data_IF_073284381369
#
_entry.id   IF_073284381369
#
_cell.length_a   1.000
_cell.length_b   1.000
_cell.length_c   1.000
_cell.angle_alpha   90.00
_cell.angle_beta   90.00
_cell.angle_gamma   90.00
#
_symmetry.space_group_name_H-M   'P 1'
#
loop_
_entity.id
_entity.type
_entity.pdbx_description
1 polymer ?
#
# COMPACT_ATOMS: atom_id res chain seq x y z
N UNK A 1 19.64 -22.15 -6.50
CA UNK A 1 18.29 -22.88 -5.86
C UNK A 1 17.47 -21.67 -6.81
N UNK A 2 17.49 -20.77 -7.91
CA UNK A 2 16.87 -19.60 -8.03
C UNK A 2 16.28 -19.60 -9.11
N UNK A 3 14.95 -19.98 -9.52
CA UNK A 3 14.14 -19.99 -10.16
C UNK A 3 12.84 -20.61 -10.32
N UNK A 4 12.32 -20.27 -9.09
CA UNK A 4 10.57 -20.90 -9.02
C UNK A 4 9.60 -19.83 -8.23
N UNK A 5 9.42 -18.58 -7.78
CA UNK A 5 9.05 -18.12 -7.12
C UNK A 5 8.36 -16.70 -7.67
N UNK A 6 8.89 -16.31 -8.74
CA UNK A 6 8.16 -15.17 -9.05
C UNK A 6 6.72 -15.48 -8.82
N UNK A 7 5.99 -15.96 -8.12
CA UNK A 7 4.53 -16.12 -7.22
C UNK A 7 3.86 -14.20 -7.85
N UNK A 8 3.14 -14.68 -8.96
CA UNK A 8 2.50 -13.62 -9.28
C UNK A 8 1.45 -13.09 -8.09
N UNK A 9 1.91 -12.33 -7.39
CA UNK A 9 1.08 -11.69 -5.75
C UNK A 9 -0.50 -11.76 -6.52
N UNK A 10 -1.27 -12.14 -6.07
CA UNK A 10 -2.58 -11.88 -6.33
C UNK A 10 -3.07 -10.59 -6.05
N UNK A 11 -3.88 -10.14 -6.88
CA UNK A 11 -4.52 -8.42 -6.39
C UNK A 11 -5.18 -8.62 -4.85
N UNK A 12 -5.79 -9.95 -4.41
CA UNK A 12 -6.43 -9.87 -3.13
C UNK A 12 -5.24 -10.43 -1.81
N UNK A 13 -4.43 -11.06 -2.21
CA UNK A 13 -2.89 -11.09 -1.29
C UNK A 13 -2.06 -9.61 -1.56
N UNK A 14 -2.05 -9.27 -1.77
CA UNK A 14 -1.85 -7.72 -1.83
C UNK A 14 -2.84 -6.92 -0.77
N UNK A 15 -4.02 -6.89 -1.10
CA UNK A 15 -5.05 -6.13 -0.38
C UNK A 15 -4.76 -6.35 1.52
N UNK A 16 -4.89 -7.77 1.34
CA UNK A 16 -4.52 -8.20 2.52
C UNK A 16 -3.05 -7.91 3.15
N UNK A 17 -1.97 -8.06 2.48
CA UNK A 17 -1.41 -7.30 3.09
C UNK A 17 -0.90 -5.78 3.23
N UNK A 18 -1.98 -5.16 2.73
CA UNK A 18 -2.16 -3.66 3.10
C UNK A 18 -2.25 -3.54 5.17
N UNK A 19 -2.64 -4.73 5.45
CA UNK A 19 -3.47 -4.58 7.15
C UNK A 19 -2.47 -4.78 7.94
N UNK A 20 -0.93 -5.72 7.50
CA UNK A 20 0.07 -5.65 8.01
C UNK A 20 1.14 -4.69 7.98
N UNK A 21 1.74 -3.93 9.12
CA UNK A 21 2.21 -2.77 8.94
C UNK A 21 3.83 -3.09 8.29
N UNK A 22 4.27 -4.38 8.00
CA UNK A 22 5.74 -5.10 7.98
C UNK A 22 5.63 -5.23 6.48
N UNK A 23 4.07 -5.30 5.71
CA UNK A 23 4.24 -5.71 4.29
C UNK A 23 3.59 -4.92 3.33
N UNK A 24 3.15 -3.67 4.10
CA UNK A 24 1.87 -2.64 3.68
C UNK A 24 2.87 -1.68 2.72
N UNK A 25 3.59 -1.43 2.69
CA UNK A 25 4.42 -0.25 1.87
C UNK A 25 4.95 -1.15 0.61
N UNK A 26 5.21 -2.31 0.71
CA UNK A 26 5.90 -3.01 -0.72
C UNK A 26 4.39 -3.56 -1.18
N UNK A 27 3.43 -3.39 -0.55
CA UNK A 27 1.98 -4.22 -1.06
C UNK A 27 1.15 -2.81 -1.47
N UNK A 28 1.16 -1.71 -1.24
CA UNK A 28 0.93 -0.59 -1.69
C UNK A 28 1.91 -0.08 -2.87
N UNK A 29 2.51 -0.28 -3.33
CA UNK A 29 3.73 -0.38 -3.83
C UNK A 29 3.50 -0.88 -5.34
N UNK A 30 3.10 -1.88 -5.10
CA UNK A 30 2.30 -2.95 -5.71
C UNK A 30 1.48 -2.93 -6.83
N UNK A 31 0.27 -2.52 -6.10
CA UNK A 31 -1.20 -2.17 -6.65
C UNK A 31 -0.72 -0.94 -7.22
N UNK A 32 0.05 0.22 -6.61
CA UNK A 32 0.09 1.07 -7.46
C UNK A 32 0.39 1.43 -9.25
N UNK A 33 1.73 0.18 -9.35
CA UNK A 33 1.78 0.01 -10.18
C UNK A 33 1.07 -0.65 -11.16
N UNK A 34 -0.09 -1.05 -11.00
CA UNK A 34 -0.85 -2.37 -11.58
C UNK A 34 -2.04 -1.77 -11.60
N UNK A 35 -2.98 -0.45 -10.86
CA UNK A 35 -3.74 0.17 -11.02
C UNK A 35 -4.41 0.37 -12.39
N UNK A 36 -4.31 0.09 -13.59
CA UNK A 36 -4.02 0.05 -14.92
C UNK A 36 -4.81 -1.47 -15.05
N UNK A 37 -4.36 -1.77 -14.42
CA UNK A 37 -5.03 -3.21 -14.73
C UNK A 37 -5.79 -3.66 -13.91
N UNK A 38 -6.12 -3.82 -12.59
CA UNK A 38 -7.08 -3.77 -11.63
C UNK A 38 -8.36 -2.93 -11.77
N UNK A 39 -9.04 -2.75 -12.66
CA UNK A 39 -10.30 -2.54 -13.29
C UNK A 39 -11.11 -2.04 -11.73
N UNK A 40 -11.33 -3.59 -11.07
CA UNK A 40 -11.91 -3.73 -9.95
C UNK A 40 -11.73 -3.24 -8.33
N UNK A 41 -10.42 -2.66 -8.86
CA UNK A 41 -9.62 -2.33 -7.71
C UNK A 41 -10.02 -1.67 -6.57
N UNK A 42 -11.06 -0.52 -6.97
CA UNK A 42 -11.49 0.38 -6.36
C UNK A 42 -12.89 -0.08 -5.43
N UNK A 43 -13.27 -1.07 -6.33
CA UNK A 43 -14.59 -2.11 -4.92
C UNK A 43 -13.88 -2.52 -4.18
N UNK A 44 -12.83 -3.54 -4.39
CA UNK A 44 -11.88 -4.38 -3.52
C UNK A 44 -11.40 -3.90 -2.34
N UNK A 45 -11.50 -2.49 -2.58
CA UNK A 45 -10.17 -1.84 -1.48
C UNK A 45 -10.95 -1.39 -0.47
N UNK A 46 -12.27 -0.97 -1.05
CA UNK A 46 -13.51 -0.28 -0.17
C UNK A 46 -14.06 -1.76 0.74
N UNK A 47 -14.17 -2.59 -0.06
CA UNK A 47 -15.67 -3.92 0.54
C UNK A 47 -14.48 -4.66 1.62
N UNK A 48 -12.97 -4.67 1.71
CA UNK A 48 -11.62 -5.23 2.14
C UNK A 48 -11.50 -4.90 3.61
N UNK A 49 -11.63 -5.82 4.82
CA UNK A 49 -11.95 -5.22 6.31
C UNK A 49 -10.57 -4.47 6.63
N UNK A 50 -11.03 -3.52 6.97
CA UNK A 50 -9.42 -2.69 7.80
C UNK A 50 -8.32 -2.20 6.31
N UNK A 51 -8.78 -2.48 5.45
CA UNK A 51 -7.75 -2.06 4.04
C UNK A 51 -7.44 -0.23 4.02
N UNK A 52 -9.03 0.28 4.04
CA UNK A 52 -9.11 2.04 4.03
C UNK A 52 -8.91 2.50 5.35
N UNK A 53 -8.85 1.78 6.71
CA UNK A 53 -8.58 1.79 7.81
C UNK A 53 -6.71 2.14 8.05
N UNK A 54 -6.29 1.02 7.16
CA UNK A 54 -4.74 1.34 7.45
C UNK A 54 -4.37 2.13 5.99
N UNK A 55 -5.05 2.63 5.20
CA UNK A 55 -4.52 3.36 4.10
C UNK A 55 -4.41 4.66 4.66
N UNK A 56 -5.19 4.92 5.47
CA UNK A 56 -6.21 6.62 6.51
C UNK A 56 -4.53 6.57 7.36
N UNK A 57 -4.41 5.60 7.96
CA UNK A 57 -2.99 5.23 9.29
C UNK A 57 -1.63 5.78 8.08
N UNK A 58 -1.96 5.31 7.31
CA UNK A 58 -0.51 5.51 6.18
C UNK A 58 -0.64 7.09 6.12
N UNK A 59 -1.74 7.97 5.71
CA UNK A 59 -2.21 9.65 5.48
C UNK A 59 -1.75 10.04 7.03
N UNK A 60 -1.93 9.60 7.78
CA UNK A 60 -1.67 10.05 9.13
C UNK A 60 -0.55 10.54 9.51
N UNK A 61 0.39 9.46 9.74
CA UNK A 61 1.96 8.66 9.80
C UNK A 61 2.40 9.99 8.89
N UNK A 62 2.26 10.40 7.98
CA UNK A 62 2.95 12.08 7.61
C UNK A 62 2.70 13.38 8.55
N UNK A 63 1.52 13.57 9.00
CA UNK A 63 1.22 14.92 9.84
C UNK A 63 2.32 15.13 10.98
N UNK A 64 3.07 14.35 11.65
CA UNK A 64 3.58 14.81 12.51
C UNK A 64 5.00 14.91 11.58
N UNK A 65 5.31 14.53 10.60
CA UNK A 65 6.68 15.32 10.30
C UNK A 65 6.15 16.68 9.64
N UNK A 66 4.94 16.78 8.74
CA UNK A 66 4.64 18.21 7.95
C UNK A 66 4.12 18.70 9.16
N UNK A 67 3.88 18.86 10.49
CA UNK A 67 4.06 19.61 11.45
C UNK A 67 5.40 20.49 11.91
N UNK A 68 6.47 19.67 11.59
CA UNK A 68 7.44 20.12 11.98
C UNK A 68 8.73 20.81 10.86
N UNK A 69 8.20 20.46 9.72
CA UNK A 69 8.45 21.31 8.23
C UNK A 69 9.64 20.21 7.77
N UNK A 70 9.72 18.42 8.54
CA UNK A 70 11.21 17.90 8.02
C UNK A 70 10.60 16.64 7.09
N UNK A 71 10.15 17.11 6.13
CA UNK A 71 9.27 16.26 5.63
C UNK A 71 10.47 15.79 4.00
N UNK A 72 11.09 14.61 4.40
CA UNK A 72 12.09 14.00 3.77
C UNK A 72 11.24 13.09 1.93
N UNK A 73 11.75 12.89 1.35
CA UNK A 73 11.17 12.66 -0.25
C UNK A 73 11.19 11.42 0.31
N UNK A 74 11.07 10.29 0.69
CA UNK A 74 11.00 9.28 1.00
C UNK A 74 9.88 8.61 1.79
N UNK A 75 9.38 10.14 2.94
CA UNK A 75 7.96 9.76 3.43
C UNK A 75 6.93 10.54 2.44
N UNK A 76 8.00 11.09 1.52
CA UNK A 76 6.36 11.78 0.48
C UNK A 76 5.95 10.62 -0.03
N UNK A 77 7.16 10.16 -1.20
CA UNK A 77 6.67 9.23 -1.97
C UNK A 77 5.65 7.86 -1.62
N UNK A 78 6.16 7.44 -0.29
CA UNK A 78 5.24 6.40 0.47
C UNK A 78 4.02 6.88 0.82
N UNK A 79 3.22 8.32 0.61
CA UNK A 79 2.08 8.34 0.73
C UNK A 79 1.34 8.87 -0.07
N UNK A 80 2.32 9.29 -1.51
CA UNK A 80 1.41 9.62 -3.04
C UNK A 80 0.74 8.08 -3.55
#
# INVERSE_FOLDING_TARGET
MENSRARLISKEQLILEIIDPNFRENAIFHLCQRTDIFQDLPPLLWNSFGTIAALLQEILSVYPVLSQLKLTEVASNRVC
#
